data_IF_956915402167
#
_entry.id   IF_956915402167
#
_cell.length_a   1.000
_cell.length_b   1.000
_cell.length_c   1.000
_cell.angle_alpha   90.00
_cell.angle_beta   90.00
_cell.angle_gamma   90.00
#
_symmetry.space_group_name_H-M   'P 1'
#
loop_
_entity.id
_entity.type
_entity.pdbx_description
1 polymer ?
#
# COMPACT_ATOMS: atom_id res chain seq x y z
N UNK A 1 7.09 -18.77 0.87
CA UNK A 1 5.86 -17.44 1.70
C UNK A 1 5.00 -17.00 0.18
N UNK A 2 3.59 -17.19 1.13
CA UNK A 2 2.63 -16.72 -0.48
C UNK A 2 2.25 -14.94 -0.08
N UNK A 3 2.43 -14.40 -1.31
CA UNK A 3 1.84 -13.12 -1.55
C UNK A 3 0.71 -12.41 -2.17
N UNK A 4 -0.70 -11.98 -1.96
CA UNK A 4 -1.45 -11.46 -2.19
C UNK A 4 -1.76 -9.86 -2.99
N UNK A 5 -1.38 -9.88 -4.10
CA UNK A 5 -1.13 -8.55 -5.01
C UNK A 5 -3.07 -8.29 -5.05
N UNK A 6 -3.59 -6.95 -4.66
CA UNK A 6 -5.11 -6.56 -4.93
C UNK A 6 -4.49 -5.52 -5.88
N UNK A 7 -4.42 -5.02 -6.67
CA UNK A 7 -4.28 -4.07 -7.69
C UNK A 7 -3.12 -3.59 -8.31
N UNK A 8 -2.78 -3.11 -8.88
CA UNK A 8 -2.02 -2.39 -9.89
C UNK A 8 -0.72 -1.52 -9.34
N UNK A 9 -1.07 -0.48 -8.08
CA UNK A 9 -0.31 -0.15 -7.60
C UNK A 9 0.75 -0.61 -6.45
N UNK A 10 0.56 -2.02 -6.08
CA UNK A 10 1.25 -2.61 -5.57
C UNK A 10 2.40 -3.17 -5.87
N UNK A 11 2.02 -3.39 -6.83
CA UNK A 11 3.37 -4.07 -7.88
C UNK A 11 4.91 -3.78 -7.65
N UNK A 12 5.47 -2.97 -7.16
CA UNK A 12 6.74 -2.73 -6.33
C UNK A 12 7.07 -3.49 -5.25
N UNK A 13 6.00 -3.09 -4.38
CA UNK A 13 6.18 -4.00 -3.16
C UNK A 13 5.92 -5.48 -3.66
N UNK A 14 5.60 -6.03 -4.41
CA UNK A 14 5.16 -7.44 -4.91
C UNK A 14 6.33 -7.61 -5.52
N UNK A 15 6.76 -6.62 -6.49
CA UNK A 15 8.56 -7.14 -6.32
C UNK A 15 9.31 -6.99 -5.93
N UNK A 16 9.54 -6.54 -4.60
CA UNK A 16 10.18 -6.21 -3.88
C UNK A 16 10.17 -7.81 -2.98
N UNK A 17 8.59 -8.08 -2.62
CA UNK A 17 8.57 -9.20 -2.12
C UNK A 17 9.34 -10.59 -2.75
N UNK A 18 9.10 -10.78 -4.19
CA UNK A 18 9.76 -11.90 -4.94
C UNK A 18 11.13 -11.47 -5.05
N UNK A 19 11.97 -10.36 -5.04
CA UNK A 19 12.91 -10.60 -5.02
C UNK A 19 13.54 -10.44 -3.71
N UNK A 20 12.96 -10.28 -2.85
CA UNK A 20 13.48 -11.25 -1.22
C UNK A 20 13.08 -12.21 -0.93
N UNK A 21 12.51 -13.40 -1.73
CA UNK A 21 12.39 -14.85 -1.54
C UNK A 21 11.06 -15.04 -1.40
N UNK A 22 9.73 -14.27 -2.10
CA UNK A 22 8.63 -14.55 -1.92
C UNK A 22 8.84 -15.74 -2.79
N UNK A 23 7.96 -17.33 -2.48
CA UNK A 23 7.85 -17.90 -3.13
C UNK A 23 7.05 -18.27 -4.51
N UNK A 24 5.60 -17.47 -3.86
CA UNK A 24 4.11 -17.89 -4.32
C UNK A 24 3.68 -16.46 -4.46
N UNK A 25 3.20 -15.96 -5.74
CA UNK A 25 2.18 -14.38 -5.84
C UNK A 25 1.32 -14.76 -6.33
N UNK A 26 0.18 -14.33 -5.55
CA UNK A 26 -1.45 -14.01 -6.30
C UNK A 26 -1.86 -13.05 -6.76
N UNK A 27 -2.08 -12.98 -7.73
CA UNK A 27 -2.91 -11.67 -7.84
C UNK A 27 -4.57 -11.37 -7.71
N UNK A 28 -4.82 -10.47 -7.64
CA UNK A 28 -6.54 -10.55 -7.37
C UNK A 28 -6.81 -8.99 -7.74
N UNK A 29 -7.87 -8.57 -8.91
CA UNK A 29 -8.27 -7.60 -9.02
C UNK A 29 -10.47 -8.08 -9.72
N UNK A 30 -10.54 -6.90 -9.32
CA UNK A 30 -12.22 -7.09 -9.75
C UNK A 30 -12.33 -7.14 -11.48
N UNK A 31 -11.88 -6.87 -12.01
CA UNK A 31 -11.19 -6.71 -13.53
C UNK A 31 -10.37 -8.22 -13.78
N UNK A 32 -10.57 -9.46 -13.72
CA UNK A 32 -9.58 -10.44 -13.59
C UNK A 32 -8.78 -10.27 -14.80
N UNK A 33 -8.41 -9.89 -16.14
CA UNK A 33 -8.00 -9.73 -16.93
C UNK A 33 -6.64 -8.76 -16.65
N UNK A 34 -6.82 -7.53 -15.70
CA UNK A 34 -6.35 -6.76 -15.00
C UNK A 34 -4.82 -7.47 -14.08
N UNK A 35 -6.25 -8.37 -13.18
CA UNK A 35 -5.20 -10.01 -12.04
C UNK A 35 -3.83 -10.78 -13.03
N UNK A 36 -4.56 -11.35 -14.16
CA UNK A 36 -3.80 -11.82 -15.29
C UNK A 36 -2.49 -11.33 -15.91
N UNK A 37 -2.57 -9.69 -16.67
CA UNK A 37 -1.66 -8.93 -16.98
C UNK A 37 -0.59 -8.96 -15.69
N UNK A 38 -1.49 -8.79 -14.52
CA UNK A 38 0.08 -8.38 -13.63
C UNK A 38 0.37 -9.50 -12.73
N UNK A 39 -0.08 -10.67 -12.86
CA UNK A 39 0.38 -12.27 -12.23
C UNK A 39 1.02 -12.51 -13.15
N UNK A 40 0.93 -12.28 -14.69
CA UNK A 40 2.20 -12.58 -15.70
C UNK A 40 3.29 -11.66 -15.82
N UNK A 41 3.52 -10.40 -15.45
CA UNK A 41 4.55 -9.93 -15.29
C UNK A 41 5.58 -10.24 -14.03
N UNK A 42 4.68 -10.00 -12.95
CA UNK A 42 4.94 -10.54 -11.63
C UNK A 42 5.58 -11.82 -11.82
N UNK A 43 5.34 -12.95 -12.49
CA UNK A 43 5.69 -14.38 -12.55
C UNK A 43 5.18 -15.32 -11.61
N UNK A 44 3.85 -14.43 -11.24
CA UNK A 44 2.59 -15.41 -10.18
C UNK A 44 1.47 -16.04 -11.38
N UNK A 45 0.52 -16.24 -10.07
CA UNK A 45 -0.73 -16.44 -10.90
C UNK A 45 -1.69 -15.62 -10.56
N UNK A 46 -3.08 -15.48 -11.80
CA UNK A 46 -3.95 -14.68 -10.87
C UNK A 46 -4.73 -15.49 -10.54
N UNK A 47 -6.04 -14.98 -9.58
CA UNK A 47 -7.18 -15.44 -8.68
C UNK A 47 -8.18 -15.19 -8.97
N UNK A 48 -9.59 -15.52 -9.31
CA UNK A 48 -10.70 -14.36 -8.96
C UNK A 48 -11.18 -14.04 -7.78
N UNK A 49 -11.24 -12.13 -8.22
CA UNK A 49 -11.47 -11.72 -6.57
C UNK A 49 -12.40 -12.11 -5.63
N UNK A 50 -13.31 -13.05 -6.16
CA UNK A 50 -14.23 -13.89 -5.52
C UNK A 50 -13.59 -15.14 -4.44
N UNK A 51 -12.31 -14.74 -4.99
CA UNK A 51 -11.40 -15.94 -4.13
C UNK A 51 -10.33 -14.97 -2.43
N UNK A 52 -11.05 -14.42 -3.04
CA UNK A 52 -9.53 -13.25 -1.87
C UNK A 52 -9.97 -13.56 -0.44
N UNK A 53 -10.96 -14.19 -0.28
CA UNK A 53 -11.29 -15.07 1.50
C UNK A 53 -10.64 -15.68 1.81
N UNK A 54 -10.39 -16.57 0.67
CA UNK A 54 -9.63 -17.87 0.85
C UNK A 54 -7.85 -17.69 1.28
N UNK A 55 -7.76 -16.94 -0.16
CA UNK A 55 -6.83 -16.57 -0.55
C UNK A 55 -5.68 -15.38 0.85
N UNK A 56 -6.70 -14.77 1.89
CA UNK A 56 -6.29 -14.15 3.00
C UNK A 56 -5.80 -15.25 4.65
N UNK A 57 -6.69 -16.29 4.10
CA UNK A 57 -6.33 -17.76 4.94
C UNK A 57 -5.21 -18.08 4.42
N UNK A 58 -4.78 -18.15 3.52
CA UNK A 58 -3.12 -18.94 2.76
C UNK A 58 -1.72 -17.88 2.68
N UNK A 59 -2.13 -16.72 2.31
CA UNK A 59 -0.93 -15.64 2.26
C UNK A 59 -0.34 -15.41 3.74
N UNK A 60 1.18 -15.60 3.76
CA UNK A 60 1.66 -15.00 4.79
C UNK A 60 1.58 -13.00 4.60
N UNK A 61 1.35 -12.43 3.20
CA UNK A 61 1.30 -11.11 2.96
C UNK A 61 0.73 -10.71 1.90
N UNK A 62 0.34 -9.57 2.34
CA UNK A 62 -1.10 -9.17 1.87
C UNK A 62 -0.81 -7.62 1.29
N UNK A 63 -0.98 -7.42 -0.08
CA UNK A 63 -0.18 -5.76 -0.60
C UNK A 63 -1.49 -5.44 -0.75
N UNK A 64 -2.24 -4.55 -0.63
CA UNK A 64 -3.95 -3.63 -1.35
C UNK A 64 -3.32 -2.16 -1.37
N UNK A 65 -3.63 -1.76 -2.93
CA UNK A 65 -3.45 -0.38 -3.10
C UNK A 65 -4.23 -0.12 -4.37
N UNK A 66 -5.77 -0.69 -3.78
CA UNK A 66 -6.47 -0.45 -5.16
C UNK A 66 -7.16 1.02 -4.73
N UNK A 67 -7.75 1.57 -5.54
CA UNK A 67 -8.70 3.04 -6.07
C UNK A 67 -9.92 3.20 -5.33
N UNK A 68 -10.50 1.91 -4.46
CA UNK A 68 -11.38 1.69 -3.70
C UNK A 68 -12.20 2.64 -3.05
N UNK A 69 -13.75 3.64 -2.97
CA UNK A 69 -13.81 4.70 -1.82
C UNK A 69 -14.21 3.81 -0.96
N UNK A 70 -13.93 2.67 -0.17
CA UNK A 70 -14.34 2.10 0.92
C UNK A 70 -12.99 0.66 1.00
N UNK A 71 -13.32 0.13 2.18
CA UNK A 71 -12.45 -1.03 2.71
C UNK A 71 -12.77 -2.31 1.06
N UNK A 72 -12.10 -2.95 1.16
CA UNK A 72 -11.81 -3.89 0.06
C UNK A 72 -11.36 -5.34 1.08
N UNK A 73 -10.71 -4.86 2.13
CA UNK A 73 -10.85 -5.66 3.02
C UNK A 73 -11.41 -5.51 4.72
N UNK A 74 -12.48 -5.76 5.01
CA UNK A 74 -12.86 -5.56 5.60
C UNK A 74 -12.45 -6.56 7.10
N UNK A 75 -13.30 -5.74 8.22
CA UNK A 75 -12.27 -6.56 9.50
C UNK A 75 -13.01 -7.89 10.23
N UNK A 76 -14.06 -8.21 9.45
CA UNK A 76 -15.15 -10.11 9.25
C UNK A 76 -13.80 -10.79 8.45
N UNK A 77 -13.69 -9.90 7.12
CA UNK A 77 -13.21 -10.79 6.09
C UNK A 77 -11.15 -11.12 6.86
N UNK A 78 -11.07 -10.16 7.24
CA UNK A 78 -9.51 -10.41 7.86
C UNK A 78 -9.83 -11.15 9.24
N UNK A 79 -10.92 -11.49 9.76
CA UNK A 79 -10.73 -11.76 11.24
C UNK A 79 -11.19 -13.34 10.85
N UNK A 80 -12.19 -13.88 10.54
CA UNK A 80 -12.02 -15.20 9.41
C UNK A 80 -11.10 -15.79 8.89
N UNK A 81 -10.22 -15.21 8.23
CA UNK A 81 -8.68 -15.69 8.10
C UNK A 81 -7.83 -15.73 8.69
N UNK A 82 -8.06 -15.09 9.84
CA UNK A 82 -7.10 -15.32 11.64
C UNK A 82 -7.62 -16.72 11.59
N UNK A 83 -8.92 -17.20 12.23
CA UNK A 83 -9.29 -18.35 12.18
C UNK A 83 -8.60 -20.04 12.04
N UNK A 84 -8.71 -19.57 10.68
CA UNK A 84 -7.74 -20.63 9.51
C UNK A 84 -6.37 -20.92 9.54
N UNK A 85 -5.63 -20.25 10.37
CA UNK A 85 -3.94 -19.60 10.49
C UNK A 85 -3.19 -20.35 11.33
N UNK A 86 -3.95 -21.57 12.17
CA UNK A 86 -2.89 -22.32 13.46
C UNK A 86 -2.29 -20.68 13.80
N UNK A 87 -2.31 -19.98 14.36
CA UNK A 87 -1.55 -18.58 14.58
C UNK A 87 -0.65 -18.10 13.96
N UNK A 88 -0.12 -18.39 12.57
CA UNK A 88 0.50 -18.10 11.56
C UNK A 88 0.20 -16.05 11.61
N UNK A 89 1.45 -15.37 11.69
CA UNK A 89 1.15 -13.85 11.53
C UNK A 89 0.35 -13.51 10.07
N UNK A 90 -0.36 -13.11 9.87
CA UNK A 90 -0.74 -12.27 8.55
C UNK A 90 -0.52 -10.56 8.65
N UNK A 91 0.70 -10.46 7.52
CA UNK A 91 0.87 -9.16 7.50
C UNK A 91 0.26 -8.17 6.21
N UNK A 92 -0.30 -7.02 6.49
CA UNK A 92 -1.44 -6.48 5.59
C UNK A 92 -0.61 -5.13 5.56
N UNK A 93 0.10 -4.42 3.95
CA UNK A 93 0.70 -3.65 3.56
C UNK A 93 -0.81 -2.97 2.67
N UNK A 94 -1.38 -1.52 3.58
CA UNK A 94 -2.14 -0.78 2.98
C UNK A 94 -1.41 0.21 2.30
N UNK A 95 -1.53 0.39 1.08
CA UNK A 95 -0.88 1.37 -0.27
C UNK A 95 -1.80 2.38 -0.56
N UNK A 96 -2.98 1.48 -0.14
CA UNK A 96 -4.26 2.61 -0.79
C UNK A 96 -4.41 3.92 -0.14
N UNK A 97 -5.22 4.99 -0.98
CA UNK A 97 -5.62 6.46 -0.76
C UNK A 97 -6.93 6.42 -1.52
N UNK A 98 -7.76 6.94 -0.69
CA UNK A 98 -8.70 6.14 0.59
C UNK A 98 -8.22 4.90 0.88
N UNK A 99 -8.16 4.48 2.23
CA UNK A 99 -7.38 3.18 2.87
C UNK A 99 -8.22 1.74 2.09
N UNK A 100 -7.91 1.13 2.02
CA UNK A 100 -8.20 -0.32 1.11
C UNK A 100 -8.61 -1.26 2.48
N UNK A 101 -7.63 -1.23 3.75
CA UNK A 101 -8.39 -1.99 4.86
C UNK A 101 -8.30 -1.37 5.84
N UNK A 102 -9.62 -2.16 6.54
CA UNK A 102 -10.44 -1.77 7.73
C UNK A 102 -9.19 -1.74 9.13
N UNK A 103 -8.94 -0.09 9.24
CA UNK A 103 -7.94 0.32 10.62
C UNK A 103 -8.56 -0.79 11.56
N UNK A 104 -9.61 -1.25 11.80
CA UNK A 104 -9.70 -2.14 13.34
C UNK A 104 -9.16 -3.13 13.12
N UNK A 105 -8.79 -4.19 12.28
CA UNK A 105 -8.24 -5.03 11.55
C UNK A 105 -6.37 -4.97 12.41
N UNK A 106 -5.99 -3.80 12.94
CA UNK A 106 -4.43 -3.33 13.64
C UNK A 106 -4.73 -4.25 15.14
N UNK A 107 -6.01 -4.33 15.49
CA UNK A 107 -6.69 -4.95 17.15
C UNK A 107 -6.83 -6.56 17.17
N UNK A 108 -6.77 -7.35 15.82
CA UNK A 108 -6.31 -8.65 15.97
C UNK A 108 -5.43 -9.26 16.28
N UNK A 109 -5.64 -9.82 16.82
CA UNK A 109 -4.15 -10.99 16.92
C UNK A 109 -3.81 -11.94 16.09
N UNK A 110 -2.15 -11.57 15.69
CA UNK A 110 -1.25 -12.19 14.76
C UNK A 110 -1.90 -11.33 13.66
N UNK A 111 -2.55 -10.31 13.19
CA UNK A 111 -2.40 -9.38 12.30
C UNK A 111 -1.61 -8.14 12.33
N UNK A 112 -0.59 -7.87 11.47
CA UNK A 112 0.08 -6.59 11.46
C UNK A 112 -0.10 -5.80 10.24
N UNK A 113 -1.22 -4.83 10.75
CA UNK A 113 -1.52 -3.74 9.45
C UNK A 113 -0.02 -2.91 9.56
N UNK A 114 0.28 -2.64 8.23
CA UNK A 114 0.84 -1.48 7.71
C UNK A 114 0.07 -0.38 6.74
N UNK A 115 0.32 0.63 7.05
CA UNK A 115 -0.10 1.36 5.98
C UNK A 115 1.10 2.72 5.72
N UNK A 116 0.94 3.03 4.48
CA UNK A 116 1.94 4.35 3.70
C UNK A 116 2.72 5.04 4.89
N UNK A 117 1.90 5.65 5.81
CA UNK A 117 2.44 6.45 7.15
C UNK A 117 2.96 5.41 8.26
N UNK A 118 2.87 4.18 8.24
CA UNK A 118 3.95 3.37 9.42
C UNK A 118 5.21 3.46 8.59
N UNK A 119 5.53 3.21 7.26
CA UNK A 119 6.50 2.81 7.07
C UNK A 119 7.56 4.22 7.44
N UNK A 120 6.91 5.33 7.87
CA UNK A 120 7.69 6.38 7.66
C UNK A 120 8.92 6.08 9.39
N UNK A 121 7.47 6.02 10.15
CA UNK A 121 7.99 5.60 11.63
C UNK A 121 9.70 4.66 11.76
N UNK A 122 9.41 3.46 10.80
CA UNK A 122 10.45 2.61 10.61
C UNK A 122 11.73 3.02 10.38
N UNK A 123 12.04 4.63 9.37
CA UNK A 123 13.17 4.66 9.27
C UNK A 123 13.36 5.85 10.38
N UNK A 124 13.13 6.14 11.02
CA UNK A 124 13.54 6.96 12.29
C UNK A 124 14.06 6.07 13.27
N UNK A 125 13.33 5.11 13.58
CA UNK A 125 13.91 4.27 14.68
C UNK A 125 15.12 3.06 14.81
N UNK A 126 15.30 2.99 13.35
CA UNK A 126 16.57 2.19 12.64
C UNK A 126 17.90 3.15 12.84
N UNK A 127 17.56 4.06 12.97
CA UNK A 127 19.07 5.81 13.29
C UNK A 127 19.60 4.90 15.07
N UNK A 128 18.85 4.31 15.81
CA UNK A 128 18.18 4.20 17.48
C UNK A 128 18.96 3.03 17.76
N UNK A 129 18.32 1.91 17.01
CA UNK A 129 18.53 0.68 17.59
C UNK A 129 19.79 -0.05 17.17
N UNK A 130 20.68 0.60 16.39
CA UNK A 130 21.66 0.04 16.21
C UNK A 130 23.34 0.36 17.11
N UNK A 131 22.89 0.24 18.52
CA UNK A 131 23.72 1.18 19.29
C UNK A 131 23.74 -0.04 20.29
N UNK A 132 22.90 -1.08 20.48
CA UNK A 132 22.51 -1.61 21.74
C UNK A 132 22.66 -2.82 22.06
N UNK A 133 22.09 -4.03 21.24
CA UNK A 133 21.95 -5.43 21.54
C UNK A 133 22.07 -6.43 20.68
N UNK A 134 23.56 -7.41 20.91
CA UNK A 134 23.44 -8.55 20.07
C UNK A 134 23.91 -9.82 21.56
N UNK A 135 23.03 -10.05 20.93
CA UNK A 135 22.80 -11.85 22.29
C UNK A 135 22.18 -12.79 21.23
N UNK A 136 23.00 -13.73 20.93
CA UNK A 136 23.41 -15.24 20.42
C UNK A 136 21.74 -16.09 20.45
N UNK A 137 20.99 -15.84 20.70
CA UNK A 137 19.66 -16.56 20.05
C UNK A 137 19.19 -16.07 18.96
N UNK A 138 19.69 -14.19 18.46
CA UNK A 138 19.18 -13.66 17.44
C UNK A 138 19.78 -14.15 15.87
N UNK A 139 20.74 -14.81 16.15
CA UNK A 139 21.22 -14.58 14.66
C UNK A 139 20.36 -15.85 13.11
N UNK A 140 19.79 -16.16 13.71
CA UNK A 140 18.47 -16.73 12.46
C UNK A 140 16.93 -15.80 12.63
N UNK A 141 17.00 -15.45 13.22
CA UNK A 141 15.90 -14.59 13.18
C UNK A 141 16.46 -13.12 12.49
N UNK A 142 17.69 -12.49 12.82
CA UNK A 142 18.79 -11.51 12.14
C UNK A 142 19.05 -11.78 10.49
N UNK A 143 19.00 -13.24 10.10
CA UNK A 143 19.11 -13.13 8.62
C UNK A 143 17.36 -13.10 8.04
N UNK A 144 16.66 -13.55 8.56
CA UNK A 144 15.38 -13.50 8.00
C UNK A 144 14.98 -11.50 8.39
N UNK A 145 14.82 -10.84 9.12
CA UNK A 145 15.15 -9.99 9.62
C UNK A 145 16.01 -8.71 8.79
N UNK A 146 17.10 -8.76 8.56
CA UNK A 146 17.88 -8.56 7.53
C UNK A 146 17.59 -8.61 6.21
N UNK A 147 17.01 -9.78 5.57
CA UNK A 147 16.24 -10.00 4.16
C UNK A 147 15.38 -9.33 4.37
N UNK A 148 14.44 -9.33 5.60
CA UNK A 148 13.54 -8.37 6.02
C UNK A 148 13.26 -6.99 5.93
N UNK A 149 14.52 -6.53 5.84
CA UNK A 149 14.68 -5.30 5.95
C UNK A 149 15.46 -4.64 4.74
N UNK A 150 15.91 -5.50 4.10
CA UNK A 150 16.55 -5.39 2.63
C UNK A 150 15.21 -5.08 2.07
N UNK A 151 14.82 -5.98 2.03
CA UNK A 151 13.35 -6.40 1.29
C UNK A 151 12.52 -4.85 1.62
N UNK A 152 12.26 -4.43 3.12
CA UNK A 152 11.89 -3.01 3.44
C UNK A 152 12.26 -1.80 2.97
N UNK A 153 13.65 -1.78 2.74
CA UNK A 153 14.53 -0.76 2.25
C UNK A 153 14.28 -0.38 0.70
N UNK A 154 13.98 -2.07 0.13
CA UNK A 154 13.87 -1.70 -1.38
C UNK A 154 12.32 -1.11 -1.78
N UNK A 155 11.45 -0.77 -0.21
CA UNK A 155 10.06 -0.16 -0.19
C UNK A 155 10.33 1.42 -0.30
N UNK A 156 11.89 2.25 -0.35
CA UNK A 156 12.04 3.46 0.42
C UNK A 156 11.11 4.37 -0.25
N UNK A 157 10.59 4.06 -1.97
CA UNK A 157 9.97 5.04 -3.03
C UNK A 157 8.19 5.51 -2.24
N UNK A 158 7.87 4.12 -1.69
CA UNK A 158 6.34 4.32 -1.08
C UNK A 158 6.32 5.10 -0.45
N UNK A 159 6.95 5.72 0.64
CA UNK A 159 6.28 6.54 1.73
C UNK A 159 6.24 7.82 0.47
N UNK A 160 7.55 8.11 -0.32
CA UNK A 160 7.10 9.35 -1.06
C UNK A 160 5.72 9.43 -2.06
N UNK A 161 5.47 8.29 -2.44
CA UNK A 161 4.43 7.75 -3.17
C UNK A 161 2.88 8.24 -2.23
N UNK A 162 2.89 7.72 -1.00
CA UNK A 162 2.06 8.15 -0.20
C UNK A 162 2.00 9.34 0.09
N UNK A 163 2.69 10.27 0.17
CA UNK A 163 3.05 11.26 0.76
C UNK A 163 2.42 12.70 -0.31
N UNK A 164 2.76 12.29 -1.24
CA UNK A 164 2.52 12.90 -2.68
C UNK A 164 1.30 12.28 -3.09
N UNK A 165 0.26 11.22 -2.57
CA UNK A 165 -0.93 11.03 -3.02
C UNK A 165 -2.00 11.87 -2.05
N UNK A 166 -1.43 11.77 -1.00
CA UNK A 166 -2.11 12.64 0.32
C UNK A 166 -1.99 14.20 0.15
N UNK A 167 -1.26 14.70 -0.42
CA UNK A 167 -0.92 16.00 -0.70
C UNK A 167 -2.25 16.63 -1.83
N UNK A 168 -2.12 15.77 -2.78
CA UNK A 168 -2.63 15.86 -3.56
C UNK A 168 -4.31 15.58 -3.72
N UNK A 169 -4.67 14.13 -3.01
CA UNK A 169 -6.25 14.33 -2.02
C UNK A 169 -6.38 15.36 -1.75
N UNK A 170 -5.45 16.27 -0.62
CA UNK A 170 -6.00 17.10 0.42
C UNK A 170 -6.45 18.44 -0.10
N UNK A 171 -5.04 18.49 -1.69
CA UNK A 171 -6.03 19.56 -2.68
C UNK A 171 -6.77 19.86 -2.97
N UNK A 172 -7.07 18.54 -3.69
CA UNK A 172 -8.68 18.18 -4.65
C UNK A 172 -9.65 18.58 -3.21
N UNK A 173 -9.60 17.90 -2.47
CA UNK A 173 -11.00 18.11 -1.38
C UNK A 173 -11.10 19.39 -0.67
N UNK A 174 -9.99 20.17 -0.73
CA UNK A 174 -9.85 21.73 -0.73
C UNK A 174 -11.16 22.44 -1.37
N UNK A 175 -10.33 22.18 -2.71
CA UNK A 175 -10.73 22.80 -3.66
C UNK A 175 -12.20 22.42 -4.87
N UNK A 176 -12.47 21.31 -4.06
CA UNK A 176 -13.94 20.79 -4.87
C UNK A 176 -14.54 21.34 -3.50
N UNK A 177 -14.24 21.38 -1.55
CA UNK A 177 -15.20 22.19 -0.93
C UNK A 177 -15.30 23.95 -1.65
N UNK A 178 -14.43 24.13 -1.36
CA UNK A 178 -14.64 25.38 -1.95
C UNK A 178 -15.39 26.06 -3.37
N UNK A 179 -15.17 24.72 -4.46
CA UNK A 179 -16.53 25.38 -5.69
C UNK A 179 -17.62 24.52 -5.17
N UNK A 180 -18.53 23.75 -4.70
CA UNK A 180 -19.35 23.33 -4.08
C UNK A 180 -19.72 24.42 -2.84
N UNK A 181 -19.47 24.95 -2.58
CA UNK A 181 -20.17 26.27 -2.04
C UNK A 181 -20.20 27.71 -2.69
N UNK A 182 -19.59 27.43 -3.80
CA UNK A 182 -20.10 28.53 -4.53
C UNK A 182 -20.88 28.17 -5.84
N UNK A 183 -21.21 26.94 -5.94
CA UNK A 183 -22.12 26.29 -7.22
C UNK A 183 -23.65 26.12 -5.81
N UNK A 184 -24.33 27.08 -5.73
CA UNK A 184 -25.32 27.16 -4.66
C UNK A 184 -26.62 26.42 -5.95
N UNK A 185 -27.25 25.51 -5.42
CA UNK A 185 -28.07 24.76 -6.04
C UNK A 185 -27.89 23.35 -6.69
N UNK A 186 -26.89 22.89 -6.58
CA UNK A 186 -26.67 21.57 -7.56
C UNK A 186 -27.34 20.68 -6.50
N UNK A 187 -28.16 19.61 -6.75
CA UNK A 187 -28.56 18.37 -6.69
C UNK A 187 -27.26 17.40 -6.17
N UNK A 188 -27.97 16.09 -5.64
CA UNK A 188 -27.02 15.30 -4.96
C UNK A 188 -25.97 15.07 -6.71
N UNK A 189 -26.71 13.90 -7.50
CA UNK A 189 -26.15 13.65 -8.50
C UNK A 189 -25.17 14.53 -9.62
N UNK A 190 -25.55 15.93 -9.03
CA UNK A 190 -24.39 16.57 -9.95
C UNK A 190 -23.35 16.96 -9.08
N UNK A 191 -23.09 16.89 -7.75
CA UNK A 191 -22.25 16.71 -6.59
C UNK A 191 -21.44 15.74 -7.00
N UNK A 192 -21.95 14.60 -6.80
CA UNK A 192 -21.64 13.47 -7.10
C UNK A 192 -20.44 13.29 -8.45
N UNK A 193 -21.03 13.74 -9.66
CA UNK A 193 -20.28 14.05 -10.78
C UNK A 193 -19.40 14.83 -10.91
N UNK A 194 -19.46 16.32 -9.99
CA UNK A 194 -18.32 16.77 -9.41
C UNK A 194 -17.17 16.53 -8.77
N UNK A 195 -17.72 15.54 -8.20
CA UNK A 195 -16.52 14.90 -7.10
C UNK A 195 -15.78 14.14 -7.87
N UNK A 196 -16.55 13.23 -8.51
CA UNK A 196 -16.20 12.11 -9.52
C UNK A 196 -14.90 12.37 -10.99
N UNK A 197 -15.62 13.96 -11.13
CA UNK A 197 -14.51 14.22 -12.08
C UNK A 197 -12.87 14.66 -11.72
N UNK A 198 -13.32 15.67 -10.18
CA UNK A 198 -11.56 16.04 -9.71
C UNK A 198 -11.05 14.98 -9.24
N UNK A 199 -11.52 13.57 -8.73
CA UNK A 199 -10.62 12.42 -8.45
C UNK A 199 -10.51 12.06 -9.55
N UNK A 200 -10.97 11.64 -10.85
CA UNK A 200 -10.38 11.20 -12.39
C UNK A 200 -8.90 11.98 -12.40
N UNK A 201 -9.18 13.60 -12.45
CA UNK A 201 -8.19 14.63 -12.64
C UNK A 201 -6.91 14.15 -11.89
N UNK A 202 -6.92 13.83 -10.37
CA UNK A 202 -5.71 13.88 -9.59
C UNK A 202 -5.34 12.41 -9.85
N UNK A 203 -6.19 11.16 -10.09
CA UNK A 203 -5.81 10.00 -10.69
C UNK A 203 -5.28 9.92 -11.90
N UNK A 204 -5.45 10.60 -13.11
CA UNK A 204 -4.61 10.74 -14.32
C UNK A 204 -3.22 11.62 -13.94
N UNK A 205 -3.42 12.61 -13.21
CA UNK A 205 -2.15 13.24 -12.90
C UNK A 205 -0.85 12.77 -12.10
N UNK A 206 -1.20 11.88 -11.40
CA UNK A 206 -0.10 10.95 -10.25
C UNK A 206 0.00 10.02 -10.96
N UNK A 207 -0.97 9.18 -11.89
CA UNK A 207 -0.15 7.94 -12.97
C UNK A 207 0.94 7.75 -13.14
N UNK A 208 1.16 8.70 -14.28
CA UNK A 208 2.62 9.00 -14.34
C UNK A 208 3.58 9.60 -13.52
N UNK A 209 3.39 10.32 -12.48
CA UNK A 209 4.84 10.20 -11.53
C UNK A 209 5.27 9.52 -10.97
N UNK A 210 3.79 8.57 -10.27
CA UNK A 210 3.84 7.58 -9.04
C UNK A 210 4.69 6.38 -9.97
N UNK A 211 3.92 5.91 -11.33
CA UNK A 211 4.80 5.25 -11.96
C UNK A 211 6.44 5.45 -12.69
N UNK A 212 7.01 6.46 -12.67
CA UNK A 212 8.00 6.96 -12.77
C UNK A 212 8.81 6.60 -11.18
N UNK A 213 8.07 6.94 -10.19
CA UNK A 213 9.36 6.91 -9.48
C UNK A 213 9.20 5.35 -8.30
N UNK A 214 8.22 4.36 -9.09
CA UNK A 214 7.75 3.29 -9.17
C UNK A 214 8.97 2.24 -10.18
N UNK A 215 9.76 2.62 -11.62
CA UNK A 215 10.14 2.27 -12.19
C UNK A 215 11.98 2.29 -12.02
N UNK A 216 12.08 3.80 -11.23
CA UNK A 216 13.59 4.49 -11.34
C UNK A 216 14.03 4.54 -9.49
N UNK A 217 14.14 3.15 -9.02
CA UNK A 217 14.10 3.28 -7.31
C UNK A 217 15.32 3.61 -6.96
N UNK A 218 16.09 4.70 -7.80
CA UNK A 218 17.19 5.87 -7.44
C UNK A 218 17.16 6.58 -6.36
N UNK A 219 17.45 6.79 -5.16
CA UNK A 219 17.55 7.93 -4.29
C UNK A 219 17.07 9.19 -4.36
N UNK A 220 18.30 9.16 -5.92
CA UNK A 220 18.12 10.99 -6.13
C UNK A 220 17.35 10.83 -6.79
N UNK A 221 15.80 10.50 -7.21
CA UNK A 221 14.50 10.82 -8.00
C UNK A 221 13.74 10.55 -7.07
N UNK A 222 13.95 10.38 -5.70
CA UNK A 222 12.69 10.12 -4.34
C UNK A 222 13.10 11.78 -3.43
N UNK A 223 14.20 11.97 -3.60
CA UNK A 223 14.79 13.30 -3.38
C UNK A 223 14.08 14.21 -3.92
N UNK A 224 14.49 14.48 -5.20
CA UNK A 224 13.57 15.34 -6.59
C UNK A 224 12.20 15.21 -6.36
N UNK A 225 11.10 14.50 -5.81
CA UNK A 225 9.98 14.41 -5.53
C UNK A 225 9.96 14.94 -4.40
N UNK A 226 10.31 14.88 -3.39
CA UNK A 226 10.06 15.19 -1.84
C UNK A 226 10.33 16.76 -2.34
N UNK A 227 11.66 17.33 -3.05
CA UNK A 227 11.52 18.55 -2.85
C UNK A 227 10.98 19.32 -3.65
N UNK A 228 10.12 18.82 -5.36
CA UNK A 228 9.59 19.05 -5.72
C UNK A 228 8.10 19.59 -5.54
N UNK A 229 7.82 18.63 -4.55
CA UNK A 229 6.04 18.71 -3.72
C UNK A 229 6.21 19.36 -2.59
N UNK A 230 7.52 19.57 -1.77
CA UNK A 230 7.17 20.01 -0.49
C UNK A 230 7.48 19.38 0.27
N UNK A 231 7.32 17.58 0.17
CA UNK A 231 6.68 16.36 1.06
C UNK A 231 7.97 16.53 2.94
N UNK A 232 8.80 17.15 2.02
CA UNK A 232 9.94 17.40 3.35
C UNK A 232 9.54 18.11 4.57
N UNK A 233 8.62 18.28 4.97
CA UNK A 233 8.04 19.29 5.95
C UNK A 233 8.94 20.41 6.85
N UNK A 234 9.65 21.18 6.10
CA UNK A 234 9.81 22.58 6.60
C UNK A 234 8.45 22.71 7.03
N UNK A 235 7.86 23.22 8.30
CA UNK A 235 7.16 24.19 8.39
C UNK A 235 7.70 25.91 7.84
N UNK A 236 7.61 26.68 7.42
CA UNK A 236 7.11 28.04 7.52
C UNK A 236 6.93 29.13 8.12
#
# INVERSE_FOLDING_TARGET
GGVVGVGEAGKLATHALRDSGAEQITVTNRTYERAEELAQELGGEASPFSQLPQLLGEADIVVSTTGSPGHVLTLEMVQQATLNRDSRPLFLMDIAVPRDIDPRARRLDNVYLYNIDDLLLVSEANRMQRAQEANKVEAIVEEEVDAFMEWWRSLAVVPTIGALRRQAEAIRQAELARTLRRLNGLGEEERARVEAMSRAIVKKLLHKPTAVLRQRMQPGHTQAVRELFGLDGRPK
#
